data_IF_914907940325
#
_entry.id   IF_914907940325
#
_cell.length_a   1.000
_cell.length_b   1.000
_cell.length_c   1.000
_cell.angle_alpha   90.00
_cell.angle_beta   90.00
_cell.angle_gamma   90.00
#
_symmetry.space_group_name_H-M   'P 1'
#
loop_
_entity.id
_entity.type
_entity.pdbx_description
1 polymer ?
#
# COMPACT_ATOMS: atom_id res chain seq x y z
N UNK A 1 3.14 15.38 56.54
CA UNK A 1 2.60 16.46 57.12
C UNK A 1 2.49 17.50 56.44
N UNK A 2 1.24 18.17 55.96
CA UNK A 2 0.69 19.10 56.00
C UNK A 2 1.55 20.35 55.82
N UNK A 3 1.29 20.98 54.57
CA UNK A 3 1.02 22.01 53.73
C UNK A 3 1.82 23.16 54.21
N UNK A 4 1.86 23.85 52.54
CA UNK A 4 1.03 24.77 51.66
C UNK A 4 1.71 26.69 52.12
N UNK A 5 1.57 26.72 50.83
CA UNK A 5 1.32 28.16 50.28
C UNK A 5 3.11 29.26 50.37
N UNK A 6 3.37 30.16 49.93
CA UNK A 6 2.80 30.36 48.38
C UNK A 6 3.12 32.01 49.35
N UNK A 7 3.07 33.18 47.59
CA UNK A 7 2.91 33.86 47.30
C UNK A 7 3.52 35.70 47.73
N UNK A 8 4.25 36.01 46.36
CA UNK A 8 4.44 36.58 45.96
C UNK A 8 5.25 38.19 46.42
N UNK A 9 5.17 38.54 44.64
CA UNK A 9 5.38 39.60 43.95
C UNK A 9 6.46 41.02 44.56
N UNK A 10 7.02 41.98 44.05
CA UNK A 10 7.09 42.50 42.58
C UNK A 10 7.70 44.06 43.24
N UNK A 11 7.80 44.43 41.56
CA UNK A 11 8.98 45.65 41.40
C UNK A 11 10.02 45.78 41.00
N UNK A 12 10.97 45.45 39.71
CA UNK A 12 10.47 46.54 38.39
C UNK A 12 11.44 47.83 39.03
N UNK A 13 11.96 48.47 37.56
CA UNK A 13 12.44 49.50 37.33
C UNK A 13 13.45 49.92 37.50
N UNK A 14 14.47 50.24 37.06
CA UNK A 14 15.13 51.33 35.95
C UNK A 14 16.81 51.22 35.49
N UNK A 15 16.84 51.02 34.03
CA UNK A 15 17.64 51.90 32.95
C UNK A 15 18.86 52.12 33.00
N UNK A 16 19.53 51.50 32.15
CA UNK A 16 20.31 51.72 31.54
C UNK A 16 20.96 51.25 29.70
N UNK A 17 20.16 52.35 28.66
CA UNK A 17 20.25 52.10 27.53
C UNK A 17 22.10 52.62 26.95
N UNK A 18 22.51 51.55 26.53
CA UNK A 18 23.80 52.16 25.29
C UNK A 18 23.87 51.67 24.09
N UNK A 19 23.12 52.28 23.04
CA UNK A 19 23.60 51.71 21.80
C UNK A 19 24.40 51.40 21.00
N UNK A 20 24.10 49.88 20.18
CA UNK A 20 24.93 49.46 19.54
C UNK A 20 24.51 49.57 17.99
N UNK A 21 25.92 49.96 17.60
CA UNK A 21 25.66 50.63 15.98
C UNK A 21 26.35 49.61 15.18
N UNK A 22 25.98 48.58 14.21
CA UNK A 22 26.68 48.06 13.02
C UNK A 22 27.68 47.27 12.45
N UNK A 23 27.00 46.19 12.46
CA UNK A 23 27.33 45.08 11.59
C UNK A 23 25.46 44.00 11.12
N UNK A 24 25.36 44.59 9.97
CA UNK A 24 24.16 44.11 9.33
C UNK A 24 24.43 42.88 9.01
N UNK A 25 24.21 41.22 8.66
CA UNK A 25 24.30 40.73 7.87
C UNK A 25 23.15 40.74 6.82
N UNK A 26 23.66 40.75 5.70
CA UNK A 26 22.58 40.58 4.42
C UNK A 26 21.94 39.43 4.21
N UNK A 27 21.47 39.46 5.47
CA UNK A 27 20.34 38.02 5.26
C UNK A 27 19.16 37.93 5.23
N UNK A 28 18.66 39.19 5.21
CA UNK A 28 17.01 39.73 5.45
C UNK A 28 16.43 40.22 3.79
N UNK A 29 17.65 40.02 3.00
CA UNK A 29 16.68 40.88 1.32
C UNK A 29 16.22 39.67 0.49
N UNK A 30 15.95 38.57 1.47
CA UNK A 30 15.51 36.76 0.31
C UNK A 30 14.72 36.77 1.49
N UNK A 31 13.91 37.10 2.77
CA UNK A 31 12.87 36.72 2.67
C UNK A 31 11.45 36.42 1.42
N UNK A 32 11.86 35.41 0.60
CA UNK A 32 10.42 35.19 -0.40
C UNK A 32 9.26 35.59 0.58
N UNK A 33 8.30 36.89 0.05
CA UNK A 33 7.17 37.12 0.89
C UNK A 33 6.69 34.79 1.11
N UNK A 34 6.12 35.01 2.09
CA UNK A 34 5.33 33.91 2.49
C UNK A 34 3.76 34.21 2.41
N UNK A 35 3.72 33.18 0.57
CA UNK A 35 2.61 33.36 0.36
C UNK A 35 1.55 32.91 1.42
N UNK A 36 0.13 33.95 1.54
CA UNK A 36 -0.79 33.61 2.18
C UNK A 36 -0.68 31.91 1.94
N UNK A 37 -1.51 31.01 3.16
CA UNK A 37 -1.61 29.79 2.97
C UNK A 37 -2.72 29.58 1.48
N UNK A 38 -2.07 29.24 0.98
CA UNK A 38 -3.61 28.85 -0.87
C UNK A 38 -4.35 28.95 -0.28
N UNK A 39 -5.52 29.78 -0.45
CA UNK A 39 -7.20 28.72 -0.04
C UNK A 39 -6.89 27.91 -1.53
N UNK A 40 -6.89 27.00 -1.56
CA UNK A 40 -6.08 26.17 -2.18
C UNK A 40 -7.13 25.60 -2.88
N UNK A 41 -7.30 25.03 -4.19
CA UNK A 41 -8.02 24.50 -5.16
C UNK A 41 -8.26 23.22 -4.50
N UNK A 42 -7.63 22.72 -3.45
CA UNK A 42 -8.20 21.13 -2.85
C UNK A 42 -9.32 20.50 -2.28
N UNK A 43 -10.07 20.31 -3.36
CA UNK A 43 -11.36 19.31 -3.21
C UNK A 43 -11.33 18.88 -1.89
N UNK A 44 -12.26 17.85 -1.05
CA UNK A 44 -12.43 17.29 -0.18
C UNK A 44 -12.09 15.37 -1.02
N UNK A 45 -11.23 15.16 -0.29
CA UNK A 45 -11.14 13.77 -0.48
C UNK A 45 -12.62 13.22 -0.38
N UNK A 46 -12.99 11.76 -0.60
CA UNK A 46 -14.05 11.08 -0.38
C UNK A 46 -14.97 10.78 0.82
N UNK A 47 -13.67 10.80 2.04
CA UNK A 47 -14.03 10.73 3.62
C UNK A 47 -14.06 12.62 4.29
N UNK A 48 -14.33 13.80 3.10
CA UNK A 48 -14.46 14.85 3.63
C UNK A 48 -13.04 15.28 3.92
N UNK A 49 -11.71 14.63 4.76
CA UNK A 49 -10.77 15.39 4.45
C UNK A 49 -9.43 15.84 3.23
N UNK A 50 -8.94 16.86 3.63
CA UNK A 50 -8.02 17.54 2.18
C UNK A 50 -7.36 16.26 1.96
N UNK A 51 -7.82 16.88 0.47
CA UNK A 51 -7.32 15.50 -0.99
C UNK A 51 -6.29 16.12 -1.72
N UNK A 52 -6.11 15.26 -2.84
CA UNK A 52 -6.04 16.24 -4.31
C UNK A 52 -6.66 16.56 -4.76
N UNK A 53 -7.97 16.30 -4.72
CA UNK A 53 -9.32 16.84 -5.96
C UNK A 53 -9.41 15.98 -7.32
N UNK A 54 -9.98 16.17 -8.08
CA UNK A 54 -10.15 15.60 -9.18
C UNK A 54 -9.76 16.09 -10.70
N UNK A 55 -9.07 17.45 -10.70
CA UNK A 55 -8.52 18.03 -11.52
C UNK A 55 -7.22 18.70 -11.17
N UNK A 56 -6.03 18.41 -10.25
CA UNK A 56 -5.06 19.11 -10.12
C UNK A 56 -4.39 19.24 -11.64
N UNK A 57 -3.53 20.78 -11.06
CA UNK A 57 -2.61 21.19 -12.11
C UNK A 57 -1.19 20.52 -11.68
N UNK A 58 -0.65 20.58 -12.62
CA UNK A 58 1.07 20.01 -12.25
C UNK A 58 1.56 20.61 -11.59
N UNK A 59 1.80 22.49 -11.81
CA UNK A 59 2.00 23.25 -10.44
C UNK A 59 1.51 23.16 -9.50
N UNK A 60 0.33 22.93 -9.17
CA UNK A 60 -0.29 22.48 -7.78
C UNK A 60 0.25 21.85 -7.04
N UNK A 61 0.42 20.43 -7.65
CA UNK A 61 1.44 19.06 -7.17
C UNK A 61 2.57 19.79 -6.75
N UNK A 62 3.04 20.24 -7.80
CA UNK A 62 5.04 20.19 -7.30
C UNK A 62 5.00 21.46 -6.50
N UNK A 63 3.95 22.73 -6.51
CA UNK A 63 3.81 23.44 -5.27
C UNK A 63 3.47 23.11 -3.73
N UNK A 64 2.73 21.81 -3.31
CA UNK A 64 2.23 21.15 -2.90
C UNK A 64 3.81 20.71 -1.67
N UNK A 65 4.60 19.92 -3.32
CA UNK A 65 5.61 18.52 -2.67
C UNK A 65 6.68 19.40 -2.43
N UNK A 66 6.81 20.79 -2.68
CA UNK A 66 7.73 21.12 -2.17
C UNK A 66 7.49 22.40 -1.19
N UNK A 67 6.36 22.50 -0.57
CA UNK A 67 6.05 23.63 0.34
C UNK A 67 6.94 23.23 1.54
N UNK A 68 6.54 24.36 2.24
CA UNK A 68 7.19 24.41 3.59
C UNK A 68 6.27 24.93 4.69
N UNK A 69 5.12 25.17 3.85
CA UNK A 69 4.04 25.18 5.04
C UNK A 69 3.53 24.33 5.95
N UNK A 70 3.27 25.07 7.22
CA UNK A 70 2.80 23.78 8.41
C UNK A 70 1.92 22.71 7.61
N UNK A 71 0.67 23.44 7.43
CA UNK A 71 -0.71 22.47 6.44
C UNK A 71 -0.41 21.51 5.50
N UNK A 72 0.88 22.13 4.44
CA UNK A 72 0.99 20.97 3.73
C UNK A 72 1.87 20.25 3.86
N UNK A 73 2.87 19.97 4.99
CA UNK A 73 3.65 19.42 5.71
C UNK A 73 2.73 18.03 6.44
N UNK A 74 1.95 18.86 7.19
CA UNK A 74 0.97 17.90 7.65
C UNK A 74 0.31 16.80 6.96
N UNK A 75 -0.59 17.97 5.92
CA UNK A 75 -1.30 16.64 4.55
C UNK A 75 -0.51 15.87 4.29
N UNK A 76 0.38 15.80 3.67
CA UNK A 76 1.67 14.95 2.98
C UNK A 76 1.81 13.90 4.02
N UNK A 77 2.73 14.76 5.03
CA UNK A 77 3.05 13.92 6.13
C UNK A 77 2.12 12.97 6.39
N UNK A 78 0.79 12.98 6.61
CA UNK A 78 -0.35 12.34 7.35
C UNK A 78 -0.67 11.36 6.55
N UNK A 79 -0.53 11.12 4.98
CA UNK A 79 -1.24 10.57 4.16
C UNK A 79 0.20 9.56 4.21
N UNK A 80 1.44 9.72 4.04
CA UNK A 80 2.49 8.59 4.60
C UNK A 80 2.10 7.68 5.58
N UNK A 81 1.79 8.37 6.99
CA UNK A 81 1.66 8.35 7.85
C UNK A 81 0.62 7.05 7.59
N UNK A 82 -0.63 7.28 7.38
CA UNK A 82 -1.53 6.52 7.14
C UNK A 82 -1.55 5.28 6.14
N UNK A 83 -0.42 5.26 5.40
CA UNK A 83 -0.29 3.80 4.95
C UNK A 83 0.60 2.75 5.67
N UNK A 84 1.56 3.87 6.21
CA UNK A 84 2.69 3.05 7.42
C UNK A 84 1.50 2.83 8.38
N UNK A 85 0.61 2.86 9.28
CA UNK A 85 0.36 2.81 10.43
C UNK A 85 -0.40 1.47 10.06
N UNK A 86 -0.96 1.55 8.89
CA UNK A 86 -2.12 0.61 8.60
C UNK A 86 -0.90 -1.08 8.55
N UNK A 87 0.27 -1.05 7.72
CA UNK A 87 0.93 -1.65 7.21
C UNK A 87 1.38 -2.20 8.72
N UNK A 88 2.44 -1.55 9.72
CA UNK A 88 2.08 -1.63 11.32
C UNK A 88 1.39 -3.04 11.44
N UNK A 89 -0.52 -2.30 11.62
CA UNK A 89 -1.54 -3.26 11.92
C UNK A 89 -1.44 -4.32 11.32
N UNK A 90 -1.14 -4.41 10.13
CA UNK A 90 -0.97 -5.68 9.08
C UNK A 90 -0.35 -6.75 9.73
N UNK A 91 1.06 -6.06 9.81
CA UNK A 91 2.11 -7.08 10.45
C UNK A 91 2.07 -7.69 12.06
N UNK A 92 1.63 -6.80 12.90
CA UNK A 92 1.06 -7.21 14.22
C UNK A 92 -0.19 -8.20 14.22
N UNK A 93 -0.82 -8.14 13.60
CA UNK A 93 -1.85 -9.20 12.96
C UNK A 93 -1.47 -10.28 12.41
N UNK A 94 -0.74 -10.19 11.52
CA UNK A 94 -0.19 -11.51 10.92
C UNK A 94 1.08 -12.25 11.76
N UNK A 95 1.37 -11.28 12.43
CA UNK A 95 2.65 -11.95 13.82
C UNK A 95 2.17 -12.75 14.64
N UNK A 96 0.24 -12.21 15.09
CA UNK A 96 -0.54 -12.75 16.30
C UNK A 96 -0.90 -14.30 15.32
N UNK A 97 -1.61 -14.37 14.22
CA UNK A 97 -1.61 -15.26 13.57
C UNK A 97 -0.32 -16.35 13.44
N UNK A 98 0.39 -15.96 13.24
CA UNK A 98 1.59 -16.71 13.07
C UNK A 98 1.98 -17.87 14.39
N UNK A 99 2.16 -17.10 15.78
CA UNK A 99 1.72 -17.50 17.13
C UNK A 99 0.72 -18.21 17.64
N UNK A 100 -0.49 -17.97 16.97
CA UNK A 100 -1.16 -19.15 16.81
C UNK A 100 -1.30 -20.20 16.17
N UNK A 101 -0.50 -20.58 15.03
CA UNK A 101 -0.30 -21.61 14.26
C UNK A 101 -1.68 -21.69 12.99
N UNK A 102 -2.69 -20.11 13.15
CA UNK A 102 -3.41 -19.97 12.04
C UNK A 102 -2.96 -20.28 10.67
N UNK A 103 -1.29 -19.63 10.56
CA UNK A 103 -0.61 -19.53 8.92
C UNK A 103 -0.18 -21.10 8.73
N UNK A 104 0.11 -22.09 9.58
CA UNK A 104 0.07 -23.45 9.36
C UNK A 104 -1.27 -24.45 8.73
N UNK A 105 -2.37 -23.71 8.76
CA UNK A 105 -3.66 -24.10 7.87
C UNK A 105 -3.53 -23.57 6.33
N UNK A 106 -2.61 -22.49 5.71
CA UNK A 106 -2.14 -22.72 4.36
C UNK A 106 -1.67 -23.96 4.22
N UNK A 107 -2.33 -24.21 2.50
CA UNK A 107 -1.40 -25.21 1.97
C UNK A 107 -0.14 -24.76 1.81
N UNK A 108 1.20 -24.94 1.94
CA UNK A 108 2.50 -25.31 2.02
C UNK A 108 2.66 -24.31 0.58
N UNK A 109 3.17 -23.44 0.72
CA UNK A 109 3.71 -22.20 -0.13
C UNK A 109 4.89 -22.87 -0.79
N UNK A 110 5.23 -21.79 -1.76
CA UNK A 110 7.41 -22.24 -2.26
C UNK A 110 8.13 -21.44 -0.98
N UNK A 111 8.94 -22.41 -0.94
CA UNK A 111 10.24 -22.43 0.54
C UNK A 111 10.46 -21.06 0.20
N UNK A 112 10.43 -19.90 0.82
CA UNK A 112 10.75 -18.17 1.05
C UNK A 112 9.82 -17.40 0.40
N UNK A 113 8.78 -17.75 -0.12
CA UNK A 113 7.34 -17.12 -0.75
C UNK A 113 6.51 -15.98 0.35
N UNK A 114 7.08 -16.18 1.42
CA UNK A 114 6.57 -15.26 2.94
C UNK A 114 6.93 -13.50 2.29
N UNK A 115 6.53 -13.02 2.32
CA UNK A 115 7.04 -11.83 2.37
C UNK A 115 7.42 -11.12 3.67
N UNK A 116 8.50 -9.63 3.68
CA UNK A 116 8.71 -9.24 4.60
C UNK A 116 7.84 -8.82 5.86
N UNK A 117 7.68 -8.20 6.57
CA UNK A 117 6.81 -7.77 7.81
C UNK A 117 6.46 -6.75 7.01
N UNK A 118 7.11 -5.85 6.16
CA UNK A 118 6.72 -4.06 6.15
C UNK A 118 6.15 -4.45 4.64
N UNK A 119 5.60 -5.78 3.91
CA UNK A 119 5.13 -5.68 2.44
C UNK A 119 3.34 -5.64 2.42
N UNK A 120 3.15 -4.78 1.68
CA UNK A 120 1.47 -5.12 1.49
C UNK A 120 1.12 -6.22 0.82
N UNK A 121 2.02 -6.77 0.46
CA UNK A 121 1.33 -8.11 -0.11
C UNK A 121 0.85 -9.41 1.61
N UNK A 122 0.97 -9.00 2.59
CA UNK A 122 1.00 -9.51 3.99
C UNK A 122 -0.38 -9.57 4.14
N UNK A 123 -1.04 -8.32 3.69
CA UNK A 123 -2.63 -8.02 3.51
C UNK A 123 -3.31 -9.50 2.69
N UNK A 124 -2.42 -10.10 1.58
CA UNK A 124 -2.98 -11.10 0.80
C UNK A 124 -2.93 -12.43 1.50
N UNK A 125 -1.98 -12.88 2.38
CA UNK A 125 -1.94 -13.61 2.87
C UNK A 125 -2.80 -13.69 4.02
N UNK A 126 -2.99 -12.44 4.56
CA UNK A 126 -4.57 -12.83 5.80
C UNK A 126 -5.61 -13.25 4.64
N UNK A 127 -6.07 -12.55 3.56
CA UNK A 127 -6.70 -12.59 2.61
C UNK A 127 -7.03 -14.23 2.40
N UNK A 128 -6.21 -15.11 2.16
CA UNK A 128 -5.72 -16.45 1.73
C UNK A 128 -5.96 -17.09 2.87
N UNK A 129 -5.62 -16.95 3.90
CA UNK A 129 -6.48 -17.52 5.11
C UNK A 129 -7.24 -17.67 5.48
N UNK A 130 -7.95 -16.75 5.15
CA UNK A 130 -9.82 -16.39 5.12
C UNK A 130 -10.38 -17.53 4.38
N UNK A 131 -10.15 -17.37 3.05
CA UNK A 131 -10.58 -18.11 2.22
C UNK A 131 -10.30 -19.37 2.47
N UNK A 132 -9.11 -19.80 2.73
CA UNK A 132 -8.97 -20.96 3.44
C UNK A 132 -9.65 -21.43 4.05
N UNK A 133 -9.75 -20.52 5.37
CA UNK A 133 -10.71 -21.05 6.19
C UNK A 133 -12.35 -21.27 5.59
N UNK A 134 -12.55 -20.47 4.97
CA UNK A 134 -13.77 -20.53 4.05
C UNK A 134 -13.78 -22.15 3.86
N UNK A 135 -13.04 -22.36 2.78
CA UNK A 135 -13.14 -23.90 2.34
C UNK A 135 -12.97 -24.92 3.68
N UNK A 136 -11.84 -24.79 4.39
CA UNK A 136 -12.12 -25.63 5.87
C UNK A 136 -13.45 -25.98 6.42
N UNK A 137 -13.81 -25.01 6.62
CA UNK A 137 -15.23 -24.71 7.24
C UNK A 137 -16.60 -26.04 6.45
N UNK A 138 -16.16 -25.76 5.05
CA UNK A 138 -17.09 -26.71 5.01
C UNK A 138 -16.80 -28.28 4.31
N UNK A 139 -15.27 -28.98 4.53
CA UNK A 139 -14.62 -30.18 4.84
C UNK A 139 -14.37 -30.64 6.50
N UNK A 140 -15.17 -30.32 7.52
CA UNK A 140 -14.74 -30.62 9.15
C UNK A 140 -14.43 -32.10 9.17
N UNK A 141 -14.65 -33.12 8.06
CA UNK A 141 -14.14 -34.43 7.81
C UNK A 141 -12.66 -34.55 7.59
N UNK A 142 -11.64 -33.74 7.51
CA UNK A 142 -10.22 -33.86 7.24
C UNK A 142 -9.33 -33.85 8.86
N UNK A 143 -8.55 -34.70 8.89
CA UNK A 143 -7.62 -35.10 9.94
C UNK A 143 -6.39 -33.97 10.30
N UNK A 144 -6.47 -33.88 11.09
CA UNK A 144 -5.16 -32.84 11.72
C UNK A 144 -4.15 -32.86 12.42
N UNK A 145 -3.41 -32.15 13.01
CA UNK A 145 -2.10 -32.43 13.29
C UNK A 145 -2.56 -32.31 14.79
N UNK A 146 -2.40 -32.35 15.84
CA UNK A 146 -2.65 -31.83 17.60
C UNK A 146 -2.81 -30.14 16.95
N UNK A 147 -1.45 -29.68 16.49
CA UNK A 147 -1.34 -28.13 16.02
C UNK A 147 -2.35 -27.58 15.74
N UNK A 148 -2.79 -27.73 14.38
CA UNK A 148 -3.56 -27.61 13.03
C UNK A 148 -5.07 -27.64 13.79
N UNK A 149 -5.40 -28.67 14.27
CA UNK A 149 -6.93 -28.69 15.36
C UNK A 149 -6.53 -27.93 16.18
N UNK A 150 -5.99 -27.26 17.00
CA UNK A 150 -6.07 -26.40 18.11
C UNK A 150 -6.28 -25.05 17.03
N UNK A 151 -5.36 -24.78 16.31
CA UNK A 151 -5.48 -23.49 15.19
C UNK A 151 -6.73 -23.37 14.56
N UNK A 152 -7.08 -24.72 14.52
CA UNK A 152 -8.56 -24.24 13.11
C UNK A 152 -9.69 -23.96 14.69
N UNK A 153 -9.66 -24.77 15.39
CA UNK A 153 -10.87 -24.76 16.59
C UNK A 153 -10.57 -22.94 16.92
N UNK A 154 -9.95 -22.55 17.32
CA UNK A 154 -9.08 -20.74 17.55
C UNK A 154 -9.63 -20.26 16.83
N UNK A 155 -9.63 -20.12 15.66
CA UNK A 155 -9.94 -19.63 13.91
C UNK A 155 -11.53 -19.59 14.23
N UNK A 156 -12.23 -20.79 14.25
CA UNK A 156 -13.33 -20.71 14.14
C UNK A 156 -14.15 -19.78 14.99
N UNK A 157 -13.33 -19.81 16.23
CA UNK A 157 -14.49 -18.89 17.44
C UNK A 157 -13.76 -17.24 17.40
N UNK A 158 -12.75 -17.04 16.75
CA UNK A 158 -11.91 -15.78 16.72
C UNK A 158 -12.91 -14.88 15.69
N UNK A 159 -13.93 -13.94 16.59
CA UNK A 159 -14.73 -12.56 15.67
C UNK A 159 -13.54 -12.15 15.25
N UNK A 160 -12.85 -11.23 15.95
CA UNK A 160 -11.96 -10.06 15.32
C UNK A 160 -10.97 -10.76 14.33
N UNK A 161 -10.86 -12.20 14.14
CA UNK A 161 -9.81 -12.65 13.02
C UNK A 161 -10.99 -12.55 11.87
N UNK A 162 -12.22 -12.92 11.67
CA UNK A 162 -12.91 -12.50 10.75
C UNK A 162 -13.59 -11.27 10.53
N UNK A 163 -13.59 -10.21 11.32
CA UNK A 163 -13.68 -8.58 10.90
C UNK A 163 -12.11 -8.30 10.55
N UNK A 164 -11.35 -8.81 10.79
CA UNK A 164 -10.28 -8.50 10.14
C UNK A 164 -9.76 -8.80 8.76
N UNK A 165 -10.34 -9.91 8.94
CA UNK A 165 -10.31 -10.53 7.11
C UNK A 165 -11.43 -9.71 6.24
N UNK A 166 -12.50 -9.23 6.84
CA UNK A 166 -13.65 -8.94 5.69
C UNK A 166 -12.79 -7.52 5.60
N UNK A 167 -11.91 -6.44 6.28
CA UNK A 167 -11.53 -5.08 6.30
C UNK A 167 -10.25 -5.20 5.76
N UNK A 168 -9.73 -6.11 5.68
CA UNK A 168 -8.53 -6.22 5.33
C UNK A 168 -8.49 -6.01 3.70
N UNK A 169 -9.58 -6.91 2.94
CA UNK A 169 -9.89 -7.19 1.59
C UNK A 169 -9.56 -5.94 0.46
N UNK A 170 -8.92 -6.36 0.04
CA UNK A 170 -7.61 -5.34 -1.33
C UNK A 170 -7.34 -4.29 -0.43
N UNK A 171 -7.11 -3.90 0.54
CA UNK A 171 -6.37 -3.47 1.21
C UNK A 171 -4.78 -2.93 0.37
N UNK A 172 -4.16 -3.89 -0.06
CA UNK A 172 -2.81 -4.29 -0.48
C UNK A 172 -2.81 -2.76 -1.89
N UNK A 173 -4.15 -2.87 -2.82
CA UNK A 173 -4.39 -2.10 -3.54
C UNK A 173 -3.81 -0.73 -3.12
N UNK A 174 -4.46 0.01 -2.03
CA UNK A 174 -4.47 0.70 -1.23
C UNK A 174 -2.97 1.47 -0.34
N UNK A 175 -2.17 0.34 -0.05
CA UNK A 175 -1.14 0.51 0.00
C UNK A 175 -0.15 0.47 -0.75
N UNK A 176 -0.21 0.40 -2.14
CA UNK A 176 0.14 0.34 -3.02
C UNK A 176 0.04 1.32 -3.92
N UNK A 177 -0.95 1.86 -4.34
CA UNK A 177 -1.27 3.09 -5.09
C UNK A 177 -1.25 4.32 -4.17
N UNK A 178 -1.57 4.76 -3.01
CA UNK A 178 -1.12 6.18 -1.98
C UNK A 178 0.29 5.83 -1.95
N UNK A 179 0.89 5.34 -1.57
CA UNK A 179 2.87 5.49 -1.38
C UNK A 179 3.06 5.66 -3.12
N UNK A 180 2.81 4.84 -3.79
CA UNK A 180 3.43 4.80 -5.36
C UNK A 180 2.78 6.05 -6.24
N UNK A 181 1.78 6.41 -6.20
CA UNK A 181 1.62 8.01 -6.48
C UNK A 181 1.79 9.06 -5.50
N UNK A 182 2.03 9.25 -4.44
CA UNK A 182 3.15 10.18 -3.66
C UNK A 182 4.44 10.44 -3.94
N UNK A 183 5.58 9.23 -4.55
CA UNK A 183 6.35 8.67 -5.16
C UNK A 183 6.62 9.52 -6.62
N UNK A 184 5.95 9.33 -7.36
CA UNK A 184 5.09 10.10 -8.74
C UNK A 184 5.22 11.25 -8.93
N UNK A 185 4.24 12.05 -8.05
CA UNK A 185 4.37 13.44 -7.14
C UNK A 185 5.82 13.95 -6.92
N UNK A 186 6.60 12.96 -5.96
CA UNK A 186 7.38 13.78 -5.21
C UNK A 186 8.57 13.82 -6.69
N UNK A 187 8.74 12.36 -7.50
CA UNK A 187 9.43 12.70 -8.40
C UNK A 187 9.46 13.61 -9.68
N UNK A 188 8.03 13.90 -9.71
CA UNK A 188 7.58 15.27 -10.68
C UNK A 188 7.82 16.10 -10.09
N UNK A 189 7.96 16.59 -9.03
CA UNK A 189 8.53 17.54 -8.44
C UNK A 189 10.06 18.06 -8.37
N UNK A 190 10.82 16.82 -8.71
CA UNK A 190 12.29 16.88 -9.23
C UNK A 190 12.30 17.12 -10.68
N UNK A 191 11.50 17.17 -10.98
CA UNK A 191 11.63 17.40 -12.38
C UNK A 191 11.48 16.13 -13.48
N UNK A 192 11.49 14.94 -12.92
CA UNK A 192 11.41 13.42 -13.20
C UNK A 192 10.25 12.82 -13.40
N UNK A 193 9.86 11.83 -13.67
CA UNK A 193 8.49 10.84 -14.06
C UNK A 193 7.84 12.09 -14.45
N UNK A 194 7.70 12.69 -15.67
CA UNK A 194 6.91 13.86 -16.13
C UNK A 194 5.58 13.73 -16.52
N UNK A 195 5.04 14.26 -15.06
CA UNK A 195 3.43 14.18 -15.85
C UNK A 195 2.49 14.90 -16.69
N UNK A 196 2.07 14.65 -17.71
CA UNK A 196 1.11 15.21 -18.99
C UNK A 196 0.03 15.69 -17.79
N UNK A 197 -0.53 17.38 -18.16
CA UNK A 197 -1.51 17.55 -17.84
C UNK A 197 -2.65 16.51 -18.37
N UNK A 198 -4.08 16.54 -17.81
CA UNK A 198 -5.11 15.42 -18.07
C UNK A 198 -5.63 14.38 -17.75
N UNK A 199 -6.15 13.76 -17.95
CA UNK A 199 -6.54 12.33 -17.18
C UNK A 199 -5.60 11.60 -16.66
N UNK A 200 -4.84 11.31 -17.18
CA UNK A 200 -3.58 10.43 -16.17
C UNK A 200 -3.17 11.13 -14.21
N UNK A 201 -3.53 12.28 -14.95
CA UNK A 201 -3.37 12.92 -13.46
C UNK A 201 -4.27 13.19 -12.70
N UNK A 202 -5.27 13.21 -13.48
CA UNK A 202 -6.39 13.58 -12.61
C UNK A 202 -6.92 11.99 -11.76
N UNK A 203 -6.72 10.79 -12.58
CA UNK A 203 -6.87 9.09 -12.32
C UNK A 203 -5.93 8.95 -11.18
N UNK A 204 -4.58 9.41 -11.41
CA UNK A 204 -3.68 9.31 -9.81
C UNK A 204 -3.89 9.87 -8.41
N UNK A 205 -4.45 11.41 -9.07
CA UNK A 205 -4.98 11.95 -7.78
C UNK A 205 -6.32 11.71 -6.82
N UNK A 206 -7.14 11.15 -7.91
CA UNK A 206 -8.66 10.36 -7.52
C UNK A 206 -8.55 9.12 -6.61
N UNK A 207 -7.98 8.32 -7.20
CA UNK A 207 -7.53 6.73 -7.03
C UNK A 207 -6.37 7.05 -5.39
N UNK A 208 -5.32 8.33 -5.47
CA UNK A 208 -4.97 8.32 -4.16
C UNK A 208 -5.53 8.92 -3.18
N UNK A 209 -6.72 9.60 -3.45
CA UNK A 209 -7.54 10.28 -2.43
C UNK A 209 -8.63 8.97 -1.72
N UNK A 210 -9.07 8.69 -2.81
CA UNK A 210 -10.29 7.51 -2.32
C UNK A 210 -9.05 6.57 -2.08
N UNK A 211 -7.48 5.85 -1.77
CA UNK A 211 -6.83 5.25 -1.09
C UNK A 211 -6.63 5.56 -0.01
N UNK A 212 -6.54 7.05 0.85
CA UNK A 212 -5.86 8.16 1.74
C UNK A 212 -7.17 7.71 2.21
N UNK A 213 -8.73 7.69 2.01
CA UNK A 213 -9.52 8.13 2.88
C UNK A 213 -9.94 6.30 3.10
N UNK A 214 -10.03 5.75 2.77
CA UNK A 214 -10.04 3.94 3.06
C UNK A 214 -8.88 3.90 4.20
N UNK A 215 -7.68 3.89 3.68
CA UNK A 215 -6.45 3.50 4.85
C UNK A 215 -6.79 4.37 6.14
N UNK A 216 -7.32 5.62 6.28
CA UNK A 216 -7.77 5.88 7.33
C UNK A 216 -8.90 5.50 8.01
N UNK A 217 -9.81 5.37 7.40
CA UNK A 217 -10.74 4.41 8.10
C UNK A 217 -10.77 3.14 8.90
N UNK A 218 -9.69 2.27 7.61
CA UNK A 218 -9.05 1.12 7.90
C UNK A 218 -7.97 1.37 9.48
N UNK A 219 -7.12 1.98 9.31
CA UNK A 219 -6.76 2.74 10.48
C UNK A 219 -6.98 2.73 11.74
N UNK A 220 -8.18 3.19 11.78
CA UNK A 220 -9.47 3.50 13.09
C UNK A 220 -9.87 2.10 13.63
N UNK A 221 -10.32 1.23 12.56
CA UNK A 221 -10.45 0.01 12.99
C UNK A 221 -9.86 -0.90 12.99
N UNK A 222 -8.47 -1.01 12.38
CA UNK A 222 -7.16 -1.86 13.05
C UNK A 222 -7.10 -1.38 14.11
N UNK A 223 -6.88 -0.26 15.00
CA UNK A 223 -6.31 -0.31 16.20
C UNK A 223 -7.61 -0.08 16.91
N UNK A 224 -8.88 -0.51 16.91
CA UNK A 224 -10.11 -0.45 17.77
C UNK A 224 -10.11 -2.18 17.58
N UNK A 225 -9.74 -2.95 17.17
CA UNK A 225 -9.52 -4.62 16.83
C UNK A 225 -8.30 -5.13 17.48
N UNK A 226 -7.05 -4.05 17.90
CA UNK A 226 -5.92 -4.20 17.98
C UNK A 226 -6.04 -5.25 19.27
N UNK A 227 -5.12 -6.34 19.33
CA UNK A 227 -5.10 -6.92 20.57
C UNK A 227 -4.02 -7.38 21.09
N UNK A 228 -3.42 -6.51 22.02
CA UNK A 228 -2.01 -6.64 22.57
C UNK A 228 -1.31 -7.89 22.77
N UNK A 229 -0.20 -8.18 22.56
CA UNK A 229 0.39 -9.43 23.02
C UNK A 229 0.41 -9.47 24.35
N UNK A 230 0.22 -9.19 25.60
CA UNK A 230 0.46 -9.22 26.40
C UNK A 230 -0.64 -10.08 27.61
N UNK A 231 -0.22 -11.58 28.28
CA UNK A 231 -0.81 -11.42 29.76
C UNK A 231 -1.81 -11.71 29.89
N UNK A 232 -2.40 -12.20 29.08
CA UNK A 232 -3.77 -12.76 29.28
C UNK A 232 -3.54 -14.70 28.97
N UNK A 233 -3.22 -15.69 29.66
CA UNK A 233 -3.92 -16.78 29.25
C UNK A 233 -5.14 -16.77 29.61
N UNK A 234 -5.60 -16.36 28.68
CA UNK A 234 -7.55 -16.72 27.96
C UNK A 234 -7.15 -18.16 27.53
N UNK A 235 -7.42 -19.10 28.66
CA UNK A 235 -7.29 -20.52 28.85
C UNK A 235 -8.66 -20.28 27.54
N UNK A 236 -7.77 -22.00 26.51
CA UNK A 236 -9.10 -22.12 25.48
C UNK A 236 -10.42 -22.67 25.95
N UNK A 237 -11.53 -21.96 25.50
CA UNK A 237 -12.85 -22.28 25.99
C UNK A 237 -13.07 -24.19 25.83
N UNK A 238 -13.71 -24.57 26.65
CA UNK A 238 -13.73 -25.98 26.88
C UNK A 238 -14.31 -25.92 25.20
N UNK A 239 -15.33 -25.86 24.31
CA UNK A 239 -15.72 -26.41 23.35
C UNK A 239 -14.83 -26.08 22.31
N UNK A 240 -13.78 -24.91 22.60
CA UNK A 240 -12.15 -25.19 21.46
C UNK A 240 -11.86 -26.54 21.86
N UNK A 241 -11.80 -26.00 22.73
CA UNK A 241 -10.51 -27.86 23.53
C UNK A 241 -10.99 -29.21 22.77
N UNK A 242 -12.40 -28.93 23.09
CA UNK A 242 -13.13 -30.34 22.42
C UNK A 242 -13.41 -30.26 21.01
N UNK A 243 -13.40 -29.54 20.42
CA UNK A 243 -13.50 -29.17 19.09
C UNK A 243 -12.23 -29.77 18.75
N UNK A 244 -11.06 -29.59 18.87
CA UNK A 244 -9.51 -29.68 18.68
C UNK A 244 -9.77 -31.04 18.91
N UNK A 245 -9.63 -31.58 19.96
CA UNK A 245 -9.58 -33.39 20.17
C UNK A 245 -10.57 -33.87 19.20
N UNK A 246 -12.02 -33.19 18.81
CA UNK A 246 -12.89 -34.23 18.05
C UNK A 246 -12.03 -34.28 16.50
N UNK A 247 -11.46 -33.46 16.18
CA UNK A 247 -10.42 -33.02 14.94
C UNK A 247 -9.54 -34.13 14.58
N UNK A 248 -9.21 -34.25 16.12
CA UNK A 248 -7.70 -34.95 15.68
C UNK A 248 -8.23 -36.32 16.06
N UNK A 249 -9.29 -36.62 16.27
CA UNK A 249 -9.76 -38.45 16.19
C UNK A 249 -10.34 -38.36 15.08
N UNK A 250 -10.66 -37.87 14.19
CA UNK A 250 -11.70 -37.86 13.10
C UNK A 250 -13.30 -37.77 13.58
N UNK A 251 -13.94 -37.32 14.47
CA UNK A 251 -15.02 -37.80 15.03
C UNK A 251 -15.56 -36.47 14.50
N UNK A 252 -16.55 -37.09 12.73
CA UNK A 252 -17.01 -35.83 11.83
C UNK A 252 -18.38 -35.74 12.11
N UNK A 253 -19.55 -35.75 13.35
CA UNK A 253 -20.34 -35.64 13.61
C UNK A 253 -20.19 -34.82 14.95
N UNK A 254 -19.51 -35.22 15.89
CA UNK A 254 -19.26 -34.19 17.07
C UNK A 254 -18.33 -32.78 16.20
N UNK A 255 -17.08 -32.77 15.40
CA UNK A 255 -17.04 -32.07 14.54
C UNK A 255 -17.91 -30.70 14.17
N UNK A 256 -18.67 -31.37 13.17
CA UNK A 256 -19.64 -30.54 13.03
C UNK A 256 -20.61 -29.90 13.77
N UNK A 257 -21.25 -30.25 14.99
CA UNK A 257 -22.14 -29.74 15.93
C UNK A 257 -21.39 -28.60 16.48
N UNK A 258 -19.97 -28.95 16.97
CA UNK A 258 -19.30 -27.62 17.88
C UNK A 258 -18.69 -26.53 16.60
N UNK A 259 -18.04 -26.97 15.69
CA UNK A 259 -18.18 -25.80 14.58
C UNK A 259 -19.69 -25.33 14.46
N UNK A 260 -20.66 -25.70 13.95
CA UNK A 260 -21.70 -24.80 13.99
C UNK A 260 -22.54 -24.00 15.41
N UNK A 261 -21.86 -24.61 16.43
CA UNK A 261 -22.10 -23.65 17.65
C UNK A 261 -21.28 -22.25 17.71
N UNK A 262 -19.58 -22.97 17.52
CA UNK A 262 -18.53 -21.34 17.49
C UNK A 262 -18.64 -20.59 16.11
N UNK A 263 -19.52 -21.32 15.26
CA UNK A 263 -19.37 -20.35 13.88
C UNK A 263 -20.81 -19.25 14.21
N UNK A 264 -21.58 -19.83 14.53
CA UNK A 264 -22.77 -19.00 15.17
C UNK A 264 -22.46 -17.98 15.55
N UNK A 265 -21.46 -18.46 16.85
CA UNK A 265 -21.59 -17.44 18.09
C UNK A 265 -20.64 -16.00 17.41
N UNK A 266 -19.32 -16.88 16.77
CA UNK A 266 -18.67 -15.90 16.43
C UNK A 266 -18.84 -15.11 15.45
N UNK A 267 -19.67 -15.65 14.40
CA UNK A 267 -19.94 -14.73 13.18
C UNK A 267 -21.57 -13.53 14.07
N UNK A 268 -22.39 -13.86 14.88
CA UNK A 268 -22.83 -12.80 15.98
C UNK A 268 -22.28 -11.97 15.92
N UNK A 269 -20.95 -12.27 16.88
CA UNK A 269 -20.23 -10.95 17.47
C UNK A 269 -19.51 -10.60 16.35
N UNK A 270 -19.17 -10.85 15.51
CA UNK A 270 -18.37 -10.28 14.40
C UNK A 270 -19.01 -9.22 13.52
N UNK A 271 -20.44 -9.56 13.97
CA UNK A 271 -21.51 -8.68 12.99
C UNK A 271 -21.68 -7.41 13.60
N UNK A 272 -21.84 -7.85 15.15
CA UNK A 272 -22.14 -6.49 16.17
C UNK A 272 -20.54 -5.90 16.22
N UNK A 273 -19.18 -6.65 15.79
CA UNK A 273 -18.35 -5.42 15.64
C UNK A 273 -18.11 -4.40 14.13
N UNK A 274 -18.45 -5.34 13.37
CA UNK A 274 -18.82 -4.93 11.93
C UNK A 274 -19.22 -3.48 11.74
N UNK A 275 -20.86 -3.51 12.44
CA UNK A 275 -21.74 -2.43 12.67
C UNK A 275 -20.66 -0.79 13.22
N UNK A 276 -19.66 -1.22 13.86
CA UNK A 276 -19.12 0.00 14.62
C UNK A 276 -18.25 0.61 13.92
N UNK A 277 -18.10 -0.30 13.24
CA UNK A 277 -16.49 0.36 11.96
C UNK A 277 -17.02 1.37 10.72
N UNK A 278 -15.30 1.80 10.74
CA UNK A 278 -15.23 2.78 9.76
C UNK A 278 -15.81 2.30 8.33
N UNK A 279 -14.69 1.30 7.68
CA UNK A 279 -14.17 0.81 6.76
C UNK A 279 -15.22 0.26 6.29
N UNK A 280 -16.29 -0.54 6.63
CA UNK A 280 -17.60 -1.47 6.08
C UNK A 280 -18.25 -0.36 5.54
N UNK A 281 -19.01 1.28 6.44
CA UNK A 281 -19.25 2.51 6.31
C UNK A 281 -19.04 2.73 4.89
N UNK A 282 -17.89 3.09 4.71
CA UNK A 282 -17.12 3.58 3.95
C UNK A 282 -17.42 2.91 2.63
N UNK A 283 -16.86 1.32 2.66
CA UNK A 283 -16.86 0.84 1.12
C UNK A 283 -18.35 0.92 1.01
N UNK A 284 -19.25 0.62 1.59
CA UNK A 284 -20.60 0.56 1.45
C UNK A 284 -20.92 1.59 0.37
N UNK A 285 -20.38 3.23 0.62
CA UNK A 285 -20.69 4.44 0.27
C UNK A 285 -19.96 4.45 -1.17
N UNK A 286 -18.74 3.83 -1.06
CA UNK A 286 -17.91 3.74 -2.57
C UNK A 286 -17.66 2.54 -3.39
N UNK A 287 -18.63 1.56 -2.96
CA UNK A 287 -18.54 0.38 -3.77
C UNK A 287 -18.73 0.61 -5.46
N UNK A 288 -19.13 1.63 -5.91
CA UNK A 288 -18.46 1.83 -7.70
C UNK A 288 -17.35 2.57 -8.16
N UNK A 289 -17.01 3.54 -6.74
CA UNK A 289 -15.42 3.82 -7.13
C UNK A 289 -14.18 3.37 -7.02
N UNK A 290 -15.21 1.88 -5.90
CA UNK A 290 -13.39 0.57 -5.46
C UNK A 290 -13.37 -0.17 -6.86
N UNK A 291 -14.86 -0.58 -7.09
CA UNK A 291 -14.84 -1.35 -8.20
C UNK A 291 -14.56 -1.10 -9.36
N UNK A 292 -14.45 0.23 -9.85
CA UNK A 292 -13.81 1.20 -11.17
C UNK A 292 -12.47 0.75 -10.89
N UNK A 293 -11.84 1.44 -9.65
CA UNK A 293 -10.43 1.26 -9.40
C UNK A 293 -9.90 -0.07 -9.71
N UNK A 294 -10.70 -0.79 -9.46
CA UNK A 294 -10.06 -2.57 -9.46
C UNK A 294 -10.08 -3.06 -10.61
N UNK A 295 -10.91 -2.64 -11.53
CA UNK A 295 -11.14 -2.94 -13.24
C UNK A 295 -10.01 -2.43 -13.74
N UNK A 296 -9.16 -1.29 -13.31
CA UNK A 296 -8.51 -0.33 -14.26
C UNK A 296 -7.47 -0.91 -13.87
N UNK A 297 -7.09 -1.21 -12.90
CA UNK A 297 -5.84 -2.32 -12.33
C UNK A 297 -6.09 -2.91 -12.84
N UNK A 298 -6.90 -4.23 -12.56
CA UNK A 298 -6.78 -5.24 -13.85
C UNK A 298 -6.86 -5.13 -15.37
N UNK A 299 -7.12 -3.62 -15.70
CA UNK A 299 -6.83 -3.35 -17.07
C UNK A 299 -5.43 -3.07 -17.24
N UNK A 300 -4.53 -2.25 -16.34
CA UNK A 300 -3.26 -2.39 -16.80
C UNK A 300 -2.77 -4.00 -15.92
N UNK A 301 -2.54 -4.47 -15.62
CA UNK A 301 -2.35 -6.00 -15.26
C UNK A 301 -2.26 -6.67 -16.98
N UNK A 302 -3.39 -6.84 -17.93
CA UNK A 302 -4.13 -7.16 -18.67
C UNK A 302 -3.25 -6.75 -20.00
N UNK A 303 -3.31 -5.51 -20.20
CA UNK A 303 -2.16 -4.66 -21.23
C UNK A 303 -1.04 -5.37 -21.18
N UNK A 304 -0.59 -5.32 -19.58
CA UNK A 304 0.82 -5.51 -19.22
C UNK A 304 1.70 -7.21 -19.82
N UNK A 305 0.69 -7.82 -19.98
CA UNK A 305 0.78 -9.14 -20.08
C UNK A 305 0.88 -9.36 -21.87
N UNK A 306 -0.28 -8.68 -22.56
CA UNK A 306 -0.22 -8.07 -23.95
C UNK A 306 0.44 -7.34 -24.59
N UNK A 307 1.53 -7.03 -23.61
CA UNK A 307 2.90 -6.25 -24.17
C UNK A 307 4.21 -7.13 -23.92
N UNK A 308 3.76 -7.64 -23.25
CA UNK A 308 4.80 -8.85 -22.54
C UNK A 308 4.61 -10.11 -24.01
N UNK A 309 3.17 -10.17 -24.46
CA UNK A 309 3.52 -11.66 -25.36
C UNK A 309 3.77 -10.71 -26.41
N UNK A 310 3.52 -9.77 -27.18
CA UNK A 310 3.95 -8.79 -28.27
C UNK A 310 5.28 -8.62 -28.36
N UNK A 311 6.11 -8.67 -27.06
CA UNK A 311 7.65 -8.05 -27.01
C UNK A 311 8.10 -8.48 -25.84
N UNK A 312 8.79 -10.35 -25.98
CA UNK A 312 8.98 -10.94 -24.74
C UNK A 312 10.36 -9.93 -24.17
N UNK A 313 10.44 -9.40 -23.24
CA UNK A 313 11.62 -9.04 -22.60
C UNK A 313 12.70 -10.05 -22.49
N UNK A 314 12.31 -11.26 -21.62
CA UNK A 314 13.27 -12.62 -21.32
C UNK A 314 12.83 -13.97 -21.59
N UNK A 315 11.75 -14.34 -22.80
CA UNK A 315 11.27 -16.06 -22.81
C UNK A 315 12.68 -15.83 -23.61
N UNK A 316 13.39 -17.12 -23.37
CA UNK A 316 13.86 -18.06 -24.18
C UNK A 316 13.60 -18.87 -25.37
N UNK A 317 12.09 -18.96 -24.89
CA UNK A 317 10.58 -19.56 -25.55
C UNK A 317 10.88 -17.98 -26.97
N UNK A 318 10.84 -18.12 -28.02
CA UNK A 318 11.12 -17.47 -29.61
C UNK A 318 9.26 -17.22 -29.48
N UNK A 319 9.07 -16.55 -30.61
CA UNK A 319 7.71 -15.79 -30.59
C UNK A 319 6.89 -16.51 -31.16
N UNK A 320 5.96 -17.44 -30.18
CA UNK A 320 5.47 -18.32 -31.78
C UNK A 320 3.77 -18.12 -31.71
N UNK A 321 3.32 -19.11 -33.10
CA UNK A 321 2.00 -18.84 -33.77
C UNK A 321 1.88 -17.42 -34.32
N UNK A 322 0.82 -16.89 -34.57
CA UNK A 322 0.26 -15.70 -35.93
C UNK A 322 1.03 -14.63 -35.57
N UNK A 323 1.49 -14.13 -34.36
CA UNK A 323 2.34 -13.37 -34.22
C UNK A 323 4.13 -13.07 -34.61
N UNK A 324 4.42 -14.44 -34.97
CA UNK A 324 5.47 -14.68 -35.46
C UNK A 324 5.99 -13.98 -36.86
N UNK A 325 5.37 -13.91 -37.23
CA UNK A 325 4.97 -13.14 -39.04
C UNK A 325 4.68 -12.04 -38.86
N UNK A 326 4.71 -10.91 -37.69
CA UNK A 326 4.54 -9.78 -38.06
C UNK A 326 5.81 -8.91 -37.69
N UNK A 327 6.16 -7.88 -38.49
CA UNK A 327 7.34 -7.30 -38.22
C UNK A 327 7.94 -6.76 -36.75
N UNK A 328 9.06 -6.86 -36.42
CA UNK A 328 8.88 -6.42 -35.32
C UNK A 328 8.84 -4.62 -34.79
N UNK A 329 8.88 -3.78 -35.80
CA UNK A 329 8.18 -2.05 -35.34
C UNK A 329 6.54 -2.21 -35.52
N UNK A 330 5.99 -3.12 -36.21
CA UNK A 330 4.30 -3.06 -36.04
C UNK A 330 4.22 -3.72 -34.82
N UNK A 331 5.09 -5.03 -34.29
CA UNK A 331 4.51 -5.10 -33.04
C UNK A 331 4.56 -4.59 -31.94
N UNK A 332 6.11 -3.89 -32.07
CA UNK A 332 6.42 -2.32 -30.92
C UNK A 332 5.07 -1.36 -30.89
N UNK A 333 4.76 -0.85 -32.01
CA UNK A 333 3.46 -0.22 -32.01
C UNK A 333 2.13 -0.66 -31.47
N UNK A 334 1.83 -2.25 -31.76
CA UNK A 334 0.56 -2.35 -31.16
C UNK A 334 0.88 -2.56 -29.78
N UNK A 335 2.08 -2.55 -29.10
CA UNK A 335 2.44 -2.71 -27.74
C UNK A 335 2.47 -1.47 -27.30
N UNK A 336 2.92 -0.18 -27.93
CA UNK A 336 3.15 0.88 -27.33
C UNK A 336 1.49 1.39 -27.26
N UNK A 337 0.29 1.03 -28.03
CA UNK A 337 -1.12 1.34 -28.13
C UNK A 337 -1.47 0.95 -27.10
N UNK A 338 -1.51 -0.28 -26.66
CA UNK A 338 -2.21 -1.33 -25.35
C UNK A 338 -1.91 -0.72 -23.98
N UNK A 339 -0.31 -0.07 -24.27
CA UNK A 339 0.34 0.47 -23.07
C UNK A 339 -0.04 1.83 -22.59
N UNK A 340 -0.56 2.62 -23.80
CA UNK A 340 -0.86 3.92 -23.47
C UNK A 340 -2.48 3.91 -22.92
N UNK A 341 -3.36 2.83 -23.78
CA UNK A 341 -4.48 2.48 -23.32
C UNK A 341 -4.35 2.38 -21.85
N UNK A 342 -3.89 0.99 -21.09
CA UNK A 342 -3.60 0.74 -20.05
C UNK A 342 -3.18 1.92 -18.94
N UNK A 343 -2.21 2.58 -19.08
CA UNK A 343 -1.76 3.92 -18.50
C UNK A 343 -2.95 4.77 -18.44
N UNK A 344 -3.50 5.38 -19.15
CA UNK A 344 -4.67 5.99 -19.06
C UNK A 344 -5.71 5.33 -17.86
N UNK A 345 -6.11 4.05 -17.68
CA UNK A 345 -6.74 3.99 -16.43
C UNK A 345 -6.12 3.91 -15.46
N UNK A 346 -4.52 3.15 -15.65
CA UNK A 346 -3.78 2.60 -14.13
C UNK A 346 -2.66 3.55 -14.11
N UNK A 347 -2.18 4.52 -13.86
CA UNK A 347 -1.13 5.24 -14.18
C UNK A 347 0.15 5.18 -13.32
N UNK A 348 -0.62 4.56 -12.10
CA UNK A 348 0.22 3.62 -11.18
C UNK A 348 0.88 2.49 -11.15
N UNK A 349 0.67 1.64 -12.50
CA UNK A 349 0.85 0.31 -12.62
C UNK A 349 2.60 -0.13 -12.88
N UNK A 350 2.75 -0.01 -12.23
CA UNK A 350 4.86 -0.50 -12.33
C UNK A 350 5.14 -1.03 -13.69
N UNK A 351 4.56 -2.36 -13.94
CA UNK A 351 5.02 -3.35 -15.12
C UNK A 351 4.74 -2.74 -16.09
N UNK A 352 3.34 -2.33 -16.19
CA UNK A 352 3.36 -1.29 -17.54
C UNK A 352 3.89 0.14 -17.75
N UNK A 353 4.69 0.59 -16.93
CA UNK A 353 5.42 1.80 -16.64
C UNK A 353 6.67 0.65 -17.66
N UNK A 354 7.30 0.12 -17.07
CA UNK A 354 8.40 -0.73 -17.60
C UNK A 354 8.43 -1.08 -18.72
N UNK A 355 7.12 -1.85 -19.29
CA UNK A 355 7.06 -2.21 -20.54
C UNK A 355 6.67 -1.54 -21.80
N UNK A 356 5.98 -0.41 -21.29
CA UNK A 356 6.14 0.70 -22.08
C UNK A 356 7.20 2.29 -22.57
N UNK A 357 7.87 1.90 -21.35
CA UNK A 357 9.41 2.78 -21.59
C UNK A 357 10.34 1.91 -22.32
N UNK A 358 10.29 0.40 -22.48
CA UNK A 358 10.98 -0.64 -23.55
C UNK A 358 10.49 -0.63 -24.32
N UNK A 359 9.54 -0.64 -24.95
CA UNK A 359 8.74 -0.26 -26.34
C UNK A 359 8.64 1.09 -27.17
N UNK A 360 9.01 2.15 -26.38
CA UNK A 360 8.89 3.37 -26.72
C UNK A 360 10.66 3.54 -26.82
N UNK A 361 11.69 3.28 -26.26
CA UNK A 361 13.21 2.83 -26.44
C UNK A 361 13.71 2.63 -27.53
N UNK A 362 12.65 1.67 -28.16
CA UNK A 362 12.82 1.08 -29.59
C UNK A 362 12.27 1.78 -30.52
N UNK A 363 11.07 2.54 -30.28
CA UNK A 363 10.44 2.92 -31.54
C UNK A 363 11.03 5.00 -31.40
N UNK A 364 11.03 5.50 -30.59
CA UNK A 364 11.18 6.73 -30.51
C UNK A 364 12.83 7.46 -29.51
N UNK A 365 13.18 5.84 -28.71
CA UNK A 365 14.49 6.33 -28.65
C UNK A 365 14.38 6.92 -26.86
N UNK A 366 15.41 7.14 -25.81
CA UNK A 366 15.70 7.31 -24.68
C UNK A 366 15.13 8.54 -24.51
N UNK A 367 15.18 9.40 -24.90
CA UNK A 367 14.50 10.85 -24.87
C UNK A 367 13.00 10.93 -24.49
N UNK A 368 12.34 9.89 -25.05
CA UNK A 368 10.70 9.64 -25.09
C UNK A 368 10.89 8.40 -23.66
N UNK A 369 11.48 7.45 -23.55
CA UNK A 369 11.13 6.54 -22.86
C UNK A 369 11.58 6.41 -21.61
N UNK A 370 12.47 7.51 -21.07
CA UNK A 370 13.03 7.82 -19.95
C UNK A 370 12.17 8.00 -18.16
N UNK A 371 11.08 8.84 -18.70
CA UNK A 371 10.13 9.48 -17.81
C UNK A 371 9.37 7.93 -17.67
N UNK A 372 9.05 7.07 -18.33
CA UNK A 372 8.25 5.22 -18.20
C UNK A 372 9.18 4.43 -16.94
N UNK A 373 9.97 4.58 -17.23
CA UNK A 373 11.43 3.88 -16.32
C UNK A 373 11.72 4.78 -14.91
N UNK A 374 11.28 6.33 -15.06
CA UNK A 374 11.63 6.88 -13.42
C UNK A 374 10.26 6.62 -12.88
N UNK A 375 9.22 6.50 -13.76
CA UNK A 375 7.94 5.57 -12.67
C UNK A 375 7.74 4.74 -12.85
N UNK A 376 8.36 3.94 -13.33
CA UNK A 376 8.87 2.72 -12.54
C UNK A 376 9.27 2.23 -11.63
N UNK A 377 10.51 3.09 -11.53
CA UNK A 377 11.76 3.04 -10.09
C UNK A 377 11.05 3.54 -9.52
N UNK A 378 10.03 5.07 -9.63
CA UNK A 378 9.28 5.54 -8.16
C UNK A 378 8.23 4.85 -7.87
N UNK A 379 7.52 3.84 -8.58
CA UNK A 379 6.65 2.99 -8.22
C UNK A 379 7.22 1.89 -7.30
N UNK A 380 8.48 1.58 -7.38
CA UNK A 380 9.36 0.40 -6.51
C UNK A 380 10.08 0.73 -5.46
N UNK A 381 9.40 2.19 -5.45
CA UNK A 381 10.20 2.92 -3.95
C UNK A 381 11.62 3.02 -4.42
N UNK A 382 12.28 3.63 -5.49
CA UNK A 382 13.75 3.79 -6.23
C UNK A 382 13.43 5.35 -6.62
N UNK A 383 14.18 6.29 -5.44
CA UNK A 383 14.04 7.67 -6.13
C UNK A 383 15.95 7.63 -7.06
N UNK A 384 16.35 7.50 -8.05
CA UNK A 384 17.48 7.59 -8.65
C UNK A 384 18.46 8.58 -8.05
N UNK A 385 17.50 9.67 -8.09
CA UNK A 385 18.59 10.42 -7.59
C UNK A 385 18.80 10.95 -5.80
N UNK A 386 18.64 9.98 -5.34
CA UNK A 386 18.51 9.57 -3.95
C UNK A 386 19.35 8.20 -3.57
N UNK A 387 20.67 8.73 -3.31
CA UNK A 387 21.25 7.74 -2.90
C UNK A 387 20.90 6.40 -1.73
N UNK A 388 19.88 7.40 -0.84
CA UNK A 388 19.22 6.56 0.42
C UNK A 388 18.63 4.64 -0.75
N UNK A 389 17.72 5.41 -1.65
CA UNK A 389 16.92 4.39 -2.33
C UNK A 389 17.97 3.66 -2.78
N UNK A 390 19.31 3.68 -3.07
CA UNK A 390 20.13 2.59 -3.80
C UNK A 390 21.01 2.53 -2.76
N UNK A 391 21.62 2.38 -2.26
CA UNK A 391 22.59 2.52 -1.24
C UNK A 391 22.35 0.67 -0.51
N UNK A 392 22.81 -0.36 -0.62
CA UNK A 392 22.47 -1.49 0.47
C UNK A 392 21.43 -2.72 -0.53
N UNK A 393 20.43 -1.99 -1.49
CA UNK A 393 19.73 -2.60 -2.22
C UNK A 393 20.13 -3.60 -3.22
N UNK A 394 19.49 -4.95 -3.34
CA UNK A 394 19.95 -5.71 -4.64
C UNK A 394 18.94 -4.97 -5.07
N UNK A 395 18.99 -4.89 -6.18
CA UNK A 395 17.96 -4.33 -7.46
C UNK A 395 17.98 -6.09 -8.34
N UNK A 396 16.28 -5.98 -8.70
CA UNK A 396 15.96 -7.05 -9.64
C UNK A 396 16.65 -6.49 -11.38
N UNK A 397 16.65 -7.47 -11.92
CA UNK A 397 16.95 -6.89 -13.83
C UNK A 397 16.26 -5.95 -14.03
N UNK A 398 14.78 -6.26 -14.10
CA UNK A 398 14.14 -4.49 -14.82
C UNK A 398 14.47 -3.51 -13.78
N UNK A 399 14.90 -3.51 -12.28
CA UNK A 399 15.10 -2.39 -11.74
C UNK A 399 16.75 -1.99 -12.33
N UNK A 400 17.96 -2.77 -12.43
CA UNK A 400 18.81 -2.84 -12.85
C UNK A 400 18.52 -2.23 -14.32
N UNK A 401 17.67 -2.66 -14.91
CA UNK A 401 17.79 -2.29 -16.82
C UNK A 401 17.34 -1.09 -16.24
N UNK A 402 16.30 0.02 -15.66
CA UNK A 402 15.74 1.17 -16.12
C UNK A 402 16.40 1.87 -14.89
N UNK A 403 17.45 1.63 -14.01
CA UNK A 403 18.21 2.31 -13.52
C UNK A 403 19.99 2.56 -14.47
N UNK A 404 20.03 1.78 -14.95
CA UNK A 404 21.05 2.12 -16.33
C UNK A 404 20.43 2.89 -17.06
N UNK A 405 19.09 2.81 -18.11
CA UNK A 405 18.46 3.88 -18.87
C UNK A 405 19.15 5.03 -18.39
N UNK A 406 17.95 5.40 -17.26
CA UNK A 406 18.50 6.87 -16.79
C UNK A 406 20.02 7.49 -16.00
N UNK A 407 20.72 6.83 -15.95
CA UNK A 407 21.85 6.82 -14.90
C UNK A 407 23.36 6.80 -16.35
N UNK A 408 22.61 5.68 -16.89
CA UNK A 408 23.96 5.36 -17.90
C UNK A 408 25.00 4.23 -17.12
N UNK A 409 24.81 4.51 -15.72
CA UNK A 409 25.60 3.45 -15.21
C UNK A 409 25.05 1.96 -15.60
N UNK A 410 25.69 1.35 -15.88
CA UNK A 410 25.57 -0.23 -15.86
C UNK A 410 25.93 -1.03 -14.36
N UNK A 411 24.96 -1.50 -14.04
CA UNK A 411 25.05 -1.88 -12.63
C UNK A 411 25.91 -3.50 -12.57
N UNK A 412 27.00 -3.93 -12.18
CA UNK A 412 28.16 -4.77 -12.36
C UNK A 412 27.38 -6.03 -12.67
N UNK A 413 27.43 -6.99 -13.89
CA UNK A 413 26.62 -8.20 -14.15
C UNK A 413 26.93 -8.82 -12.51
N UNK A 414 25.74 -9.36 -12.41
CA UNK A 414 25.93 -10.32 -11.22
C UNK A 414 26.61 -11.50 -11.91
N UNK A 415 27.79 -12.25 -11.75
CA UNK A 415 28.19 -13.10 -11.87
C UNK A 415 26.89 -14.62 -11.75
N UNK A 416 26.29 -15.27 -12.14
CA UNK A 416 25.30 -16.19 -11.78
C UNK A 416 26.07 -16.73 -11.38
N UNK A 417 25.91 -17.39 -9.48
CA UNK A 417 26.59 -18.15 -9.41
C UNK A 417 25.97 -19.53 -8.80
#
# INVERSE_FOLDING_TARGET
MLAHDSIRSSLACRFGALLLLGVLPVADLFQEPERPPTEAPWELAPDGARGFGTSPEQEDVTGLIRSKAAADLEFVGGLLESATQVQIFVALAHRRYERLGYLELLPPGEPGARPPMADPALGRELEALAEQFGVLLQSPGKLYTRTQALAFARMVADDRFRVRAHILKGVELDLVLLPGTLRIFTAHAHGLAGLEKGPALNTLASQADLAAARLRALRLDLEALYQPAVGSSHADSAEVIDLAAALTVGDAARTSALVAVLDAEARKSARMLEQGLFTPRFDLRHVAALAERQAAWEKGARSSREMELLIPFRTTGGIGGKIGGVRATDRYQLAVNSGREGLAAAPAHPELNFSLGLCLDFIAGRGVSMRYFDRFLALRGILHWDDRCFSGRSLDAREAYAAWILTGWRPPEAEDG
#
